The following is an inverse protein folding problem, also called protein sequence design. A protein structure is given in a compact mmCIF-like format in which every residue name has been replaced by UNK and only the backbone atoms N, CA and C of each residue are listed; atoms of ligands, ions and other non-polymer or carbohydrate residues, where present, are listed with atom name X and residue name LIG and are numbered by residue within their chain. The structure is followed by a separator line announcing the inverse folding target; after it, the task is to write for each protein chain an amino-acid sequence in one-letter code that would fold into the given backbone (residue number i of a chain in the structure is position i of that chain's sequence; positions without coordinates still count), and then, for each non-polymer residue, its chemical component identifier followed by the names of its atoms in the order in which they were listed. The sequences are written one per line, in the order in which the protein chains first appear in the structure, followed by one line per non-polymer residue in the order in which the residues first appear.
data_IF_632805084434
#
_entry.id   IF_632805084434
#
_cell.length_a   1.000
_cell.length_b   1.000
_cell.length_c   1.000
_cell.angle_alpha   90.00
_cell.angle_beta   90.00
_cell.angle_gamma   90.00
#
_symmetry.space_group_name_H-M   'P 1'
#
loop_
_entity.id
_entity.type
_entity.pdbx_description
1 polymer ?
#
# COMPACT_ATOMS: atom_id res chain seq x y z
N UNK A 1 14.58 3.20 -5.03
CA UNK A 1 13.48 3.44 -4.82
C UNK A 1 12.38 1.76 -4.03
N UNK A 2 11.66 1.85 -3.35
CA UNK A 2 10.86 0.56 -2.41
C UNK A 2 10.04 0.14 -2.85
N UNK A 3 9.32 -0.45 -3.48
CA UNK A 3 7.81 -1.36 -3.59
C UNK A 3 6.53 -0.45 -3.05
N UNK A 4 7.18 -0.67 -1.56
CA UNK A 4 6.21 0.32 -0.68
C UNK A 4 5.91 1.75 -1.64
N UNK A 5 7.10 2.49 -1.67
CA UNK A 5 7.04 3.89 -1.78
C UNK A 5 6.32 4.23 -3.57
N UNK A 6 6.91 3.33 -4.50
CA UNK A 6 6.25 3.40 -5.69
C UNK A 6 4.59 2.86 -5.75
N UNK A 7 4.45 2.07 -4.88
CA UNK A 7 2.95 1.71 -4.53
C UNK A 7 1.94 3.09 -3.96
N UNK A 8 2.61 3.68 -2.58
CA UNK A 8 1.89 4.76 -2.39
C UNK A 8 1.84 5.89 -3.21
N UNK A 9 2.94 6.29 -3.90
CA UNK A 9 3.56 7.18 -5.27
C UNK A 9 2.24 7.15 -6.42
N UNK A 10 1.83 6.22 -6.71
CA UNK A 10 0.72 5.34 -7.71
C UNK A 10 -0.53 6.16 -7.30
N UNK A 11 -0.55 5.91 -5.84
CA UNK A 11 -1.87 6.30 -5.05
C UNK A 11 -2.20 7.94 -4.90
N UNK A 12 -1.06 8.45 -5.00
CA UNK A 12 -1.15 9.72 -4.59
C UNK A 12 -1.11 10.30 -6.12
N UNK A 13 -0.77 9.89 -6.90
CA UNK A 13 -0.75 10.58 -8.46
C UNK A 13 -1.90 9.74 -9.25
N UNK A 14 -2.93 9.34 -8.68
CA UNK A 14 -3.95 8.55 -8.87
C UNK A 14 -3.87 7.94 -9.69
N UNK A 15 -3.01 7.10 -10.22
CA UNK A 15 -2.35 6.08 -11.33
C UNK A 15 -3.49 4.86 -10.83
N UNK A 16 -3.95 4.11 -9.87
CA UNK A 16 -4.77 3.30 -9.72
C UNK A 16 -5.41 3.53 -8.41
N UNK A 17 -6.90 2.44 -8.04
CA UNK A 17 -7.09 2.49 -6.76
C UNK A 17 -8.73 3.63 -7.02
N UNK A 18 -9.25 3.52 -5.99
CA UNK A 18 -10.47 4.30 -5.89
C UNK A 18 -10.22 5.73 -4.85
N UNK A 19 -9.28 6.98 -4.80
CA UNK A 19 -8.62 7.52 -3.80
C UNK A 19 -7.26 6.86 -2.85
N UNK A 20 -8.37 5.97 -1.99
CA UNK A 20 -7.29 5.68 -0.92
C UNK A 20 -7.60 4.07 -0.69
N UNK A 21 -8.69 3.56 -1.83
CA UNK A 21 -8.80 2.19 -1.52
C UNK A 21 -8.52 1.81 -3.56
N UNK A 22 -7.90 0.30 -2.53
CA UNK A 22 -7.36 -0.76 -3.99
C UNK A 22 -7.75 -1.99 -3.88
N UNK A 23 -7.70 -2.63 -4.66
CA UNK A 23 -7.68 -4.33 -4.59
C UNK A 23 -7.32 -4.57 -5.16
N UNK A 24 -6.30 -5.90 -4.68
CA UNK A 24 -5.70 -6.78 -5.22
C UNK A 24 -4.97 -7.16 -6.71
N UNK A 25 -6.35 -7.11 -7.86
CA UNK A 25 -6.60 -7.70 -8.48
C UNK A 25 -5.52 -5.86 -9.40
N UNK A 26 -6.19 -4.78 -9.27
CA UNK A 26 -5.54 -3.77 -9.23
C UNK A 26 -3.86 -3.32 -9.28
N UNK A 27 -3.40 -4.07 -8.13
CA UNK A 27 -2.31 -4.25 -7.44
C UNK A 27 -1.54 -4.63 -8.26
N UNK A 28 -1.41 -6.30 -8.48
CA UNK A 28 -1.48 -7.05 -9.75
C UNK A 28 -0.97 -6.73 -10.80
N UNK A 29 -2.18 -5.76 -11.57
CA UNK A 29 -2.19 -5.51 -13.02
C UNK A 29 -1.26 -4.05 -12.78
N UNK A 30 -1.28 -3.78 -12.09
CA UNK A 30 -0.85 -2.07 -12.18
C UNK A 30 1.12 -2.64 -11.89
N UNK A 31 1.49 -3.56 -11.11
CA UNK A 31 2.40 -3.91 -10.75
C UNK A 31 2.85 -5.16 -11.78
N UNK A 32 2.62 -5.88 -12.70
CA UNK A 32 2.90 -7.08 -13.52
C UNK A 32 3.95 -7.25 -13.68
N UNK A 33 5.08 -6.37 -13.14
CA UNK A 33 6.66 -6.70 -13.87
C UNK A 33 6.93 -6.76 -12.75
N UNK A 34 6.63 -6.84 -11.62
CA UNK A 34 7.46 -7.24 -9.71
C UNK A 34 7.09 -9.26 -9.61
N UNK A 35 7.64 -9.82 -8.97
CA UNK A 35 7.76 -10.58 -9.01
C UNK A 35 6.17 -11.46 -8.31
N UNK A 36 5.60 -12.41 -8.91
CA UNK A 36 4.06 -12.58 -8.65
C UNK A 36 4.23 -12.83 -7.18
N UNK A 37 5.11 -13.51 -6.72
CA UNK A 37 5.07 -14.08 -5.44
C UNK A 37 5.15 -12.55 -4.27
N UNK A 38 5.56 -11.73 -4.68
CA UNK A 38 6.06 -10.53 -3.74
C UNK A 38 4.11 -9.82 -4.06
N UNK A 39 4.02 -9.33 -5.27
CA UNK A 39 2.88 -9.28 -5.12
C UNK A 39 1.74 -9.44 -4.83
N UNK A 40 1.51 -11.01 -4.97
CA UNK A 40 0.74 -11.99 -4.36
C UNK A 40 0.16 -11.67 -2.77
N UNK A 41 1.61 -11.53 -2.01
CA UNK A 41 1.52 -11.22 -0.30
C UNK A 41 1.81 -9.88 0.23
N UNK A 42 2.00 -9.00 -0.77
CA UNK A 42 2.16 -7.40 -0.69
C UNK A 42 0.92 -6.70 0.40
N UNK A 43 0.04 -7.20 0.06
CA UNK A 43 -1.12 -6.32 1.02
C UNK A 43 -1.14 -6.51 2.10
N UNK A 44 -1.25 -7.95 2.12
CA UNK A 44 -1.79 -8.88 3.09
C UNK A 44 -0.48 -8.67 4.62
N UNK A 45 1.07 -8.29 4.07
CA UNK A 45 1.71 -8.21 4.85
C UNK A 45 2.11 -6.59 4.95
N UNK A 46 1.48 -5.77 4.40
CA UNK A 46 1.08 -4.74 4.49
C UNK A 46 0.23 -3.80 5.44
N UNK A 47 -0.70 -5.12 5.81
CA UNK A 47 -2.33 -4.77 6.80
C UNK A 47 -1.82 -4.65 8.40
N UNK A 48 -2.43 -3.45 8.55
CA UNK A 48 -2.67 -3.21 10.32
C UNK A 48 -3.34 -4.41 10.74
N UNK A 49 -2.78 -4.90 11.58
CA UNK A 49 -3.41 -6.34 12.20
C UNK A 49 -3.49 -5.94 13.90
N UNK A 50 -4.81 -5.37 14.45
CA UNK A 50 -5.13 -5.31 15.90
C UNK A 50 -4.77 -6.40 16.83
N UNK A 51 -3.74 -6.48 17.42
CA UNK A 51 -3.36 -7.35 18.73
C UNK A 51 -1.86 -8.10 18.02
N UNK A 52 -1.60 -7.47 16.78
CA UNK A 52 0.16 -8.00 16.47
C UNK A 52 0.84 -7.08 16.75
N UNK A 53 2.41 -8.08 17.68
CA UNK A 53 2.80 -6.94 18.09
C UNK A 53 3.44 -6.04 17.15
N UNK A 54 3.59 -4.95 17.33
CA UNK A 54 4.35 -3.95 16.37
C UNK A 54 5.80 -4.24 15.76
N UNK A 55 5.77 -4.84 14.87
CA UNK A 55 6.86 -4.83 13.55
C UNK A 55 7.55 -3.58 13.78
N UNK A 56 9.24 -3.67 14.73
CA UNK A 56 9.75 -2.93 14.72
C UNK A 56 10.50 -2.42 13.63
N UNK A 57 10.94 -3.19 12.33
CA UNK A 57 11.21 -2.91 11.19
C UNK A 57 10.64 -2.54 10.39
N UNK A 58 9.13 -2.79 10.01
CA UNK A 58 7.94 -2.76 9.04
C UNK A 58 6.98 -2.03 9.40
N UNK A 59 6.43 -0.80 8.78
CA UNK A 59 5.54 -0.55 9.26
C UNK A 59 4.75 -0.57 8.32
N UNK A 60 3.28 -1.41 9.31
CA UNK A 60 2.17 -1.54 8.09
C UNK A 60 0.86 -0.24 8.14
N UNK A 61 0.53 -0.25 7.08
CA UNK A 61 0.04 0.79 6.09
C UNK A 61 -1.40 0.55 5.81
N UNK A 62 -1.89 -0.65 5.27
CA UNK A 62 -3.04 -0.46 4.93
C UNK A 62 -3.93 -1.54 5.60
N UNK A 63 -5.20 -1.44 5.77
CA UNK A 63 -6.26 -2.22 6.25
C UNK A 63 -6.94 -2.62 5.12
N UNK A 64 -6.73 -4.15 5.54
CA UNK A 64 -8.16 -4.88 4.94
C UNK A 64 -9.63 -4.62 5.46
N UNK A 65 -10.60 -4.14 4.07
CA UNK A 65 -11.99 -3.77 3.95
C UNK A 65 -13.05 -4.56 3.77
N UNK A 66 -12.41 -5.66 3.07
CA UNK A 66 -13.03 -6.79 2.57
C UNK A 66 -12.36 -7.74 1.69
N UNK A 67 -12.53 -9.04 1.43
CA UNK A 67 -11.40 -9.73 0.77
C UNK A 67 -10.98 -9.18 -0.90
N UNK A 68 -9.99 -9.18 -0.91
CA UNK A 68 -9.15 -8.63 -2.05
C UNK A 68 -9.07 -7.59 -1.82
N UNK A 69 -10.10 -6.77 -1.37
CA UNK A 69 -9.92 -4.78 -1.09
C UNK A 69 -8.88 -4.02 0.08
N UNK A 70 -8.00 -2.94 0.18
CA UNK A 70 -8.19 -2.78 0.82
C UNK A 70 -7.78 -0.91 0.97
N UNK A 71 -8.20 -0.60 2.43
CA UNK A 71 -7.68 1.04 2.36
C UNK A 71 -5.97 1.13 3.06
N UNK A 72 -6.03 2.12 2.29
CA UNK A 72 -3.88 2.93 2.61
C UNK A 72 -4.43 3.88 3.84
N UNK A 73 -3.69 3.80 4.81
CA UNK A 73 -3.59 4.49 6.19
C UNK A 73 -3.16 6.01 5.33
N UNK A 74 -4.49 7.01 5.90
CA UNK A 74 -3.89 8.10 5.53
C UNK A 74 -2.45 9.13 6.14
N UNK A 75 -2.07 8.65 7.15
CA UNK A 75 -0.70 8.98 7.63
C UNK A 75 0.21 8.73 6.62
N UNK A 76 0.00 7.38 6.24
CA UNK A 76 1.38 7.01 5.18
C UNK A 76 1.16 7.43 3.49
N UNK A 77 0.52 7.93 3.37
CA UNK A 77 -0.51 9.11 2.18
C UNK A 77 0.50 10.15 2.63
N UNK A 78 0.20 10.92 3.96
CA UNK A 78 0.75 12.05 4.27
C UNK A 78 2.24 12.53 4.66
N UNK A 79 2.82 11.43 5.21
CA UNK A 79 3.90 11.15 5.15
C UNK A 79 5.48 11.40 3.69
N UNK A 80 4.55 10.57 3.09
CA UNK A 80 4.64 10.24 1.39
C UNK A 80 4.61 11.42 0.57
N UNK A 81 3.50 12.22 1.03
CA UNK A 81 3.42 13.65 0.26
C UNK A 81 4.55 14.86 1.13
N UNK A 82 4.97 14.55 2.23
CA UNK A 82 6.26 15.41 2.59
C UNK A 82 7.25 15.06 2.02
N UNK A 83 7.90 13.92 2.35
CA UNK A 83 8.98 13.41 1.71
C UNK A 83 8.82 13.84 -0.07
N UNK A 84 7.91 14.30 -0.30
CA UNK A 84 7.81 14.37 -1.80
C UNK A 84 7.33 16.11 -1.98
N UNK A 85 7.86 16.42 -1.03
CA UNK A 85 7.68 18.46 -0.96
C UNK A 85 6.43 18.38 -1.52
N UNK A 86 5.16 18.12 -1.06
CA UNK A 86 4.19 18.34 -1.63
C UNK A 86 3.23 19.11 -0.58
N UNK A 87 3.66 18.75 1.03
CA UNK A 87 3.11 19.90 1.72
C UNK A 87 4.68 20.55 3.39
#
# INVERSE_FOLDING_TARGET
MTLRNQFIDAIIDGKFGNGITVTRQEFMQFFSNENSLTTGCFLSNSEIITGAPHSPNYTHFTLRISEGRYRVHPGAIEIRMQQRGML
#
